data_IF_445696971207
#
_entry.id   IF_445696971207
#
_cell.length_a   1.000
_cell.length_b   1.000
_cell.length_c   1.000
_cell.angle_alpha   90.00
_cell.angle_beta   90.00
_cell.angle_gamma   90.00
#
_symmetry.space_group_name_H-M   'P 1'
#
loop_
_entity.id
_entity.type
_entity.pdbx_description
1 polymer ?
#
# COMPACT_ATOMS: atom_id res chain seq x y z
N UNK A 1 -15.40 -60.06 4.93
CA UNK A 1 -15.40 -58.37 5.54
C UNK A 1 -14.98 -57.87 4.40
N UNK A 2 -16.01 -57.21 3.20
CA UNK A 2 -15.11 -56.26 2.42
C UNK A 2 -14.96 -54.99 3.15
N UNK A 3 -13.93 -54.59 2.88
CA UNK A 3 -14.10 -53.24 3.97
C UNK A 3 -13.59 -52.34 2.47
N UNK A 4 -14.74 -51.47 2.09
CA UNK A 4 -14.20 -50.28 1.39
C UNK A 4 -12.98 -49.36 1.72
N UNK A 5 -12.94 -49.00 0.79
CA UNK A 5 -11.24 -48.19 0.75
C UNK A 5 -11.63 -46.83 0.77
N UNK A 6 -12.37 -45.83 0.94
CA UNK A 6 -12.57 -44.46 0.49
C UNK A 6 -11.39 -43.84 0.47
N UNK A 7 -10.53 -43.72 -0.42
CA UNK A 7 -9.65 -42.70 -0.96
C UNK A 7 -9.97 -41.81 -0.76
N UNK A 8 -9.84 -41.02 0.59
CA UNK A 8 -10.49 -39.27 0.04
C UNK A 8 -8.68 -38.70 -0.21
N UNK A 9 -9.46 -37.91 -1.30
CA UNK A 9 -8.43 -36.98 -2.00
C UNK A 9 -8.40 -35.87 -0.69
N UNK A 10 -7.46 -35.69 -0.15
CA UNK A 10 -7.26 -34.90 0.51
C UNK A 10 -6.50 -33.88 -0.69
N UNK A 11 -7.00 -32.80 -0.60
CA UNK A 11 -6.10 -31.47 -1.20
C UNK A 11 -5.02 -31.20 -0.80
N UNK A 12 -4.14 -31.50 -1.27
CA UNK A 12 -2.77 -30.89 -0.42
C UNK A 12 -2.86 -29.42 0.39
N UNK A 13 -2.27 -29.64 1.82
CA UNK A 13 -2.64 -28.22 2.11
C UNK A 13 -1.66 -26.67 1.98
N UNK A 14 -0.69 -27.47 0.75
CA UNK A 14 0.08 -25.98 0.10
C UNK A 14 -1.04 -25.41 -0.93
N UNK A 15 -2.20 -26.24 -1.74
CA UNK A 15 -2.90 -25.91 -2.43
C UNK A 15 -3.80 -24.59 -1.53
N UNK A 16 -4.57 -24.50 -0.46
CA UNK A 16 -5.25 -24.21 0.36
C UNK A 16 -4.71 -22.77 0.46
N UNK A 17 -3.69 -23.20 1.22
CA UNK A 17 -2.85 -21.86 1.74
C UNK A 17 -2.05 -21.08 0.24
N UNK A 18 -2.33 -21.35 -0.78
CA UNK A 18 -2.25 -20.73 -2.18
C UNK A 18 -3.08 -20.04 -2.47
N UNK A 19 -4.38 -20.53 -2.35
CA UNK A 19 -5.82 -19.47 -3.04
C UNK A 19 -6.00 -18.77 -2.04
N UNK A 20 -5.46 -19.11 -0.48
CA UNK A 20 -6.00 -18.15 0.22
C UNK A 20 -4.85 -16.72 0.37
N UNK A 21 -3.43 -17.20 -0.07
CA UNK A 21 -2.52 -15.78 -0.39
C UNK A 21 -2.84 -15.17 -1.46
N UNK A 22 -3.62 -15.64 -2.85
CA UNK A 22 -4.14 -15.24 -3.71
C UNK A 22 -5.13 -14.48 -3.83
N UNK A 23 -6.38 -15.03 -2.39
CA UNK A 23 -7.39 -13.96 -2.18
C UNK A 23 -6.46 -12.83 -1.10
N UNK A 24 -5.90 -13.18 0.32
CA UNK A 24 -4.82 -11.97 0.33
C UNK A 24 -4.74 -10.52 -0.51
N UNK A 25 -3.73 -11.27 -1.49
CA UNK A 25 -3.59 -10.13 -1.92
C UNK A 25 -4.32 -9.99 -3.12
N UNK A 26 -5.34 -10.14 -3.11
CA UNK A 26 -6.46 -9.42 -4.56
C UNK A 26 -6.83 -8.61 -3.32
N UNK A 27 -7.58 -9.02 -2.15
CA UNK A 27 -7.92 -8.15 -1.33
C UNK A 27 -7.43 -6.94 -0.48
N UNK A 28 -6.21 -6.87 -0.17
CA UNK A 28 -5.13 -6.24 0.50
C UNK A 28 -5.17 -5.05 -0.62
N UNK A 29 -4.69 -5.17 -1.98
CA UNK A 29 -4.22 -4.48 -2.68
C UNK A 29 -5.48 -3.57 -3.05
N UNK A 30 -6.71 -4.25 -3.08
CA UNK A 30 -8.04 -3.60 -3.31
C UNK A 30 -7.79 -2.39 -1.95
N UNK A 31 -7.66 -2.45 -1.09
CA UNK A 31 -7.92 -2.06 -0.02
C UNK A 31 -7.26 -1.31 0.72
N UNK A 32 -5.71 -1.18 0.10
CA UNK A 32 -4.13 -0.68 0.35
C UNK A 32 -4.66 0.83 -0.70
N UNK A 33 -4.95 0.61 -1.59
CA UNK A 33 -5.17 1.45 -2.84
C UNK A 33 -6.31 2.33 -2.47
N UNK A 34 -7.24 1.80 -1.90
CA UNK A 34 -8.34 2.24 -1.55
C UNK A 34 -8.38 3.23 -0.10
N UNK A 35 -7.51 3.16 0.64
CA UNK A 35 -7.31 3.64 2.04
C UNK A 35 -6.39 4.80 1.44
N UNK A 36 -5.38 5.03 0.38
CA UNK A 36 -4.96 5.71 -0.06
C UNK A 36 -5.49 6.96 -0.87
N UNK A 37 -6.69 6.59 -1.65
CA UNK A 37 -7.62 6.91 -2.16
C UNK A 37 -8.96 8.04 -0.97
N UNK A 38 -9.23 7.31 -0.44
CA UNK A 38 -9.91 7.45 0.74
C UNK A 38 -9.78 8.50 1.54
N UNK A 39 -8.39 8.65 2.46
CA UNK A 39 -7.79 9.15 2.86
C UNK A 39 -7.63 10.43 2.39
N UNK A 40 -7.20 10.59 0.74
CA UNK A 40 -6.71 11.75 -0.14
C UNK A 40 -8.06 12.84 -0.23
N UNK A 41 -9.44 11.94 -0.47
CA UNK A 41 -10.51 12.12 -0.60
C UNK A 41 -10.92 13.50 0.67
N UNK A 42 -10.74 13.08 1.75
CA UNK A 42 -11.02 12.90 3.30
C UNK A 42 -10.42 14.18 3.34
N UNK A 43 -9.23 14.55 2.76
CA UNK A 43 -8.21 15.99 3.24
C UNK A 43 -8.44 16.93 1.52
N UNK A 44 -9.55 16.39 0.95
CA UNK A 44 -9.98 17.68 -0.07
C UNK A 44 -9.38 17.12 -1.55
N UNK A 45 -8.57 16.23 -1.49
CA UNK A 45 -8.31 15.87 -2.84
C UNK A 45 -9.04 14.85 -3.76
N UNK A 46 -8.83 14.80 -5.13
CA UNK A 46 -9.84 14.17 -6.25
C UNK A 46 -8.54 12.56 -6.39
N UNK A 47 -8.84 11.03 -5.99
CA UNK A 47 -7.98 10.55 -6.11
C UNK A 47 -8.37 9.94 -7.64
N UNK A 48 -7.65 9.63 -8.21
CA UNK A 48 -7.51 8.51 -9.79
C UNK A 48 -6.75 7.26 -9.19
N UNK A 49 -7.87 6.27 -10.12
CA UNK A 49 -6.89 4.96 -9.71
C UNK A 49 -6.59 4.60 -10.86
N UNK A 50 -5.68 4.00 -10.64
CA UNK A 50 -5.32 3.05 -12.31
C UNK A 50 -4.81 2.19 -11.62
N UNK A 51 -4.85 0.91 -12.80
CA UNK A 51 -3.88 -0.51 -12.98
C UNK A 51 -3.18 -0.42 -14.71
N UNK A 52 -1.47 -0.58 -14.14
CA UNK A 52 -1.05 -1.31 -14.99
C UNK A 52 0.09 -2.22 -14.04
N UNK A 53 -0.77 -3.73 -15.21
CA UNK A 53 -0.24 -4.64 -14.41
C UNK A 53 0.94 -5.26 -14.21
N UNK A 54 1.81 -5.40 -12.78
CA UNK A 54 0.96 -6.25 -11.76
C UNK A 54 0.44 -5.21 -10.61
N UNK A 55 0.71 -4.02 -11.22
CA UNK A 55 0.50 -2.76 -10.00
C UNK A 55 -0.51 -2.01 -10.16
N UNK A 56 -1.46 -1.83 -9.07
CA UNK A 56 -3.14 -0.95 -8.97
C UNK A 56 -1.84 0.35 -8.30
N UNK A 57 -2.47 1.50 -8.44
CA UNK A 57 -1.91 2.41 -8.05
C UNK A 57 -3.06 3.72 -8.28
N UNK A 58 -2.79 4.65 -7.16
CA UNK A 58 -3.67 6.05 -6.23
C UNK A 58 -3.36 7.22 -6.73
N UNK A 59 -2.95 8.00 -7.85
CA UNK A 59 -2.83 9.43 -7.59
C UNK A 59 -3.68 10.27 -7.84
N UNK A 60 -2.95 11.74 -7.59
CA UNK A 60 -3.93 12.66 -7.80
C UNK A 60 -3.41 13.92 -8.78
N UNK A 61 -4.64 14.39 -9.64
CA UNK A 61 -4.12 15.39 -10.42
C UNK A 61 -3.97 16.78 -9.65
N UNK A 62 -3.26 16.93 -8.37
CA UNK A 62 -3.39 17.81 -7.58
C UNK A 62 -2.12 18.21 -7.17
N UNK A 63 -1.56 19.68 -6.64
CA UNK A 63 -0.53 19.90 -5.49
C UNK A 63 -0.97 19.20 -4.20
N UNK A 64 -0.16 18.38 -3.52
CA UNK A 64 -0.62 17.81 -2.62
C UNK A 64 0.50 18.44 -1.44
N UNK A 65 -0.23 19.21 -0.27
CA UNK A 65 1.00 19.75 0.93
C UNK A 65 1.56 18.27 1.45
N UNK A 66 3.15 18.41 1.92
CA UNK A 66 3.82 17.49 2.29
C UNK A 66 3.54 16.62 3.78
N UNK A 67 2.69 16.99 4.50
CA UNK A 67 2.00 16.60 5.76
C UNK A 67 0.81 15.98 5.19
N UNK A 68 0.02 16.31 4.38
CA UNK A 68 -1.28 15.60 3.48
C UNK A 68 -0.52 13.84 3.07
N UNK A 69 -0.07 14.51 2.01
CA UNK A 69 1.14 13.11 1.57
C UNK A 69 1.47 12.16 2.52
N UNK A 70 2.22 12.98 4.11
CA UNK A 70 2.21 11.66 4.79
C UNK A 70 1.43 11.24 5.17
N UNK A 71 -0.14 11.51 5.10
CA UNK A 71 -0.74 11.17 5.95
C UNK A 71 -1.27 10.31 4.87
N UNK A 72 -1.93 10.27 3.57
CA UNK A 72 -2.02 9.54 2.40
C UNK A 72 -1.00 8.16 2.16
N UNK A 73 0.13 8.43 2.09
CA UNK A 73 0.89 7.62 2.38
C UNK A 73 1.05 6.86 3.36
N UNK A 74 0.81 7.00 4.40
CA UNK A 74 1.39 5.98 5.47
C UNK A 74 -0.15 5.29 5.82
N UNK A 75 -1.42 5.73 5.48
CA UNK A 75 -2.40 5.55 5.71
C UNK A 75 -2.91 3.96 5.93
N UNK A 76 -2.37 2.94 4.55
CA UNK A 76 -3.04 1.81 4.43
C UNK A 76 -1.99 0.94 5.48
N UNK A 77 -0.42 1.28 5.93
CA UNK A 77 0.57 0.60 6.67
C UNK A 77 -0.19 0.71 7.64
N UNK A 78 -0.59 1.82 8.78
CA UNK A 78 -1.14 2.09 9.96
C UNK A 78 -2.56 1.52 10.38
N UNK A 79 -3.70 2.10 9.11
CA UNK A 79 -5.17 1.29 9.41
C UNK A 79 -5.04 0.08 9.28
N UNK A 80 -4.66 -0.75 7.73
CA UNK A 80 -5.00 -2.12 8.00
C UNK A 80 -3.92 -3.13 8.58
N UNK A 81 -2.32 -2.90 9.07
CA UNK A 81 -2.16 -3.99 10.09
C UNK A 81 -2.58 -3.60 11.29
N UNK A 82 -3.44 -2.57 11.54
CA UNK A 82 -3.79 -2.22 13.03
C UNK A 82 -5.28 -3.51 13.04
N UNK A 83 -5.75 -3.19 12.19
CA UNK A 83 -7.02 -3.81 11.42
C UNK A 83 -6.94 -5.26 11.22
N UNK A 84 -5.78 -5.82 10.92
CA UNK A 84 -5.54 -7.20 10.28
C UNK A 84 -5.09 -8.13 11.77
N UNK A 85 -4.11 -7.36 12.60
CA UNK A 85 -3.95 -7.46 14.12
C UNK A 85 -4.40 -7.74 14.89
N UNK A 86 -6.18 -6.80 14.95
CA UNK A 86 -7.10 -6.89 15.48
C UNK A 86 -7.97 -8.10 15.14
N UNK A 87 -7.94 -8.48 13.73
CA UNK A 87 -8.43 -9.28 13.37
C UNK A 87 -8.28 -11.17 14.07
N UNK A 88 -6.88 -10.50 13.53
CA UNK A 88 -6.17 -11.91 14.03
C UNK A 88 -6.15 -12.38 15.25
N UNK A 89 -6.12 -11.58 16.23
CA UNK A 89 -6.61 -11.78 17.80
C UNK A 89 -8.33 -11.84 17.81
N UNK A 90 -8.96 -11.45 17.18
CA UNK A 90 -10.64 -11.72 17.57
C UNK A 90 -11.33 -12.17 16.56
N UNK A 91 -11.13 -12.89 15.51
CA UNK A 91 -11.70 -13.82 14.70
C UNK A 91 -10.85 -14.52 13.89
N UNK A 92 -12.04 -16.28 13.86
CA UNK A 92 -11.24 -17.12 13.12
C UNK A 92 -10.13 -17.08 12.14
N UNK A 93 -9.60 -17.95 11.44
CA UNK A 93 -9.06 -17.80 9.95
C UNK A 93 -7.76 -17.07 10.22
N UNK A 94 -6.59 -17.78 11.46
CA UNK A 94 -5.35 -17.23 11.73
C UNK A 94 -4.60 -16.36 10.72
N UNK A 95 -4.50 -17.57 9.59
CA UNK A 95 -3.09 -17.95 8.21
C UNK A 95 -4.00 -16.66 7.64
N UNK A 96 -5.21 -16.52 7.36
CA UNK A 96 -5.50 -15.43 5.98
C UNK A 96 -4.74 -14.50 7.05
N UNK A 97 -5.44 -13.91 8.17
CA UNK A 97 -5.19 -12.33 8.88
C UNK A 97 -3.82 -12.60 8.61
N UNK A 98 -2.84 -13.28 9.10
CA UNK A 98 -1.36 -13.12 8.93
C UNK A 98 -0.82 -12.82 7.48
N UNK A 99 -1.69 -13.63 6.35
CA UNK A 99 -1.25 -13.42 5.11
C UNK A 99 -1.41 -11.49 4.80
N UNK A 100 -2.57 -11.68 5.35
CA UNK A 100 -2.98 -10.12 4.66
C UNK A 100 -2.04 -8.93 5.64
N UNK A 101 -1.88 -9.50 6.78
CA UNK A 101 -0.70 -8.31 7.44
C UNK A 101 0.30 -8.46 6.84
N UNK A 102 0.98 -9.56 6.80
CA UNK A 102 2.61 -9.81 5.52
C UNK A 102 2.71 -8.95 3.84
N UNK A 103 1.43 -9.09 3.60
CA UNK A 103 1.11 -8.62 2.33
C UNK A 103 1.07 -7.20 2.29
N UNK A 104 0.47 -6.74 3.12
CA UNK A 104 0.31 -5.35 3.39
C UNK A 104 1.54 -4.56 3.83
N UNK A 105 2.08 -4.97 4.98
CA UNK A 105 3.35 -4.22 5.26
C UNK A 105 4.79 -4.66 4.20
N UNK A 106 4.42 -5.62 3.30
CA UNK A 106 5.31 -5.84 2.34
C UNK A 106 5.02 -4.25 1.16
N UNK A 107 3.67 -4.74 0.55
CA UNK A 107 3.19 -3.45 0.34
C UNK A 107 3.78 -2.03 0.09
N UNK A 108 3.51 -2.09 1.53
CA UNK A 108 3.74 -0.52 1.93
C UNK A 108 5.42 0.09 1.87
N UNK A 109 5.91 -0.83 1.65
CA UNK A 109 7.71 -0.20 1.69
C UNK A 109 7.82 0.73 0.72
N UNK A 110 6.85 1.31 -0.36
CA UNK A 110 7.49 2.21 -1.18
C UNK A 110 6.91 3.32 -0.70
N UNK A 111 5.40 3.22 0.53
CA UNK A 111 5.18 4.48 0.76
C UNK A 111 5.74 4.83 2.36
N UNK A 112 6.23 3.53 2.93
CA UNK A 112 7.45 4.35 3.91
C UNK A 112 8.94 4.90 3.17
N UNK A 113 9.16 4.57 2.11
CA UNK A 113 10.27 5.06 1.25
C UNK A 113 9.75 6.49 1.39
N UNK A 114 8.88 6.93 0.26
CA UNK A 114 7.86 8.30 -0.19
C UNK A 114 8.11 9.08 1.53
N UNK A 115 7.29 8.42 2.64
CA UNK A 115 7.42 9.04 3.54
C UNK A 115 8.66 9.37 4.52
N UNK A 116 9.71 8.83 4.56
CA UNK A 116 11.16 9.03 4.49
C UNK A 116 11.69 9.76 3.61
N UNK A 117 11.40 9.99 2.70
CA UNK A 117 12.19 11.00 1.60
C UNK A 117 11.44 12.15 1.38
N UNK A 118 9.90 12.15 1.86
CA UNK A 118 8.92 13.73 2.51
C UNK A 118 9.31 14.72 3.97
N UNK A 119 10.18 13.48 4.84
CA UNK A 119 10.48 14.02 6.33
C UNK A 119 11.48 15.36 6.02
N UNK A 120 12.17 14.96 4.93
CA UNK A 120 13.50 16.05 4.19
C UNK A 120 12.97 16.99 4.04
N UNK A 121 11.65 17.54 3.61
CA UNK A 121 10.99 18.61 3.29
C UNK A 121 10.42 19.40 4.84
N UNK A 122 10.63 20.53 4.34
CA UNK A 122 9.41 21.17 4.90
C UNK A 122 8.16 21.39 4.98
N UNK A 123 7.46 21.65 6.12
CA UNK A 123 5.67 20.92 6.25
C UNK A 123 5.08 21.92 4.89
N UNK A 124 5.09 22.76 4.64
CA UNK A 124 5.11 24.27 3.67
C UNK A 124 5.35 23.26 2.38
N UNK A 125 5.96 22.43 1.96
CA UNK A 125 6.31 21.96 0.21
C UNK A 125 5.23 21.49 -0.32
N UNK A 126 5.19 21.82 -1.49
CA UNK A 126 4.02 21.13 -2.30
C UNK A 126 4.49 20.55 -3.05
N UNK A 127 3.76 19.05 -3.35
CA UNK A 127 4.51 18.12 -3.77
C UNK A 127 3.28 17.37 -4.95
N UNK A 128 3.53 16.99 -6.43
CA UNK A 128 2.16 16.41 -7.23
C UNK A 128 3.10 15.59 -7.74
N UNK A 129 2.02 14.12 -7.63
CA UNK A 129 1.66 12.99 -7.79
C UNK A 129 1.67 12.75 -8.95
N UNK A 130 2.69 12.35 -9.74
CA UNK A 130 2.46 11.88 -10.83
C UNK A 130 2.63 10.23 -11.52
N UNK A 131 2.13 10.44 -12.93
CA UNK A 131 1.84 8.85 -12.95
C UNK A 131 3.29 7.94 -13.17
N UNK A 132 4.40 8.86 -13.37
CA UNK A 132 5.79 8.23 -13.21
C UNK A 132 6.44 8.69 -11.75
N UNK A 133 6.07 8.50 -10.95
CA UNK A 133 6.82 9.25 -9.82
C UNK A 133 5.94 10.44 -8.78
N UNK A 134 6.66 10.95 -7.99
CA UNK A 134 6.09 12.16 -6.90
C UNK A 134 7.61 13.55 -7.12
N UNK A 135 6.97 13.88 -7.57
CA UNK A 135 7.78 15.74 -8.81
C UNK A 135 7.27 16.70 -7.59
N UNK A 136 8.55 17.35 -7.17
CA UNK A 136 8.65 18.51 -6.30
C UNK A 136 8.77 19.77 -7.12
N UNK A 137 7.07 20.28 -7.21
CA UNK A 137 6.93 21.75 -7.79
C UNK A 137 7.09 23.11 -7.07
N UNK A 138 6.88 23.07 -5.77
CA UNK A 138 7.01 24.28 -4.97
C UNK A 138 8.04 24.11 -3.77
N UNK A 139 9.08 24.67 -3.63
CA UNK A 139 9.86 24.74 -2.20
C UNK A 139 10.59 25.93 -2.29
N UNK A 140 9.91 26.87 -1.26
CA UNK A 140 10.54 28.27 -1.26
C UNK A 140 11.92 28.05 -0.10
N UNK A 141 11.91 26.96 0.28
CA UNK A 141 13.31 26.58 1.13
C UNK A 141 13.86 25.25 0.29
N UNK A 142 15.44 25.45 0.42
CA UNK A 142 16.03 24.23 0.36
C UNK A 142 16.01 23.12 0.93
N UNK A 143 16.09 21.69 0.57
CA UNK A 143 16.06 20.73 1.26
C UNK A 143 16.98 20.52 2.69
N UNK A 144 16.52 20.13 3.93
CA UNK A 144 17.82 19.83 4.70
C UNK A 144 18.94 19.19 4.09
N UNK A 145 18.69 18.03 2.92
CA UNK A 145 20.20 17.78 3.02
C UNK A 145 19.85 17.83 1.26
N UNK A 146 21.25 17.85 0.92
CA UNK A 146 21.12 17.91 -0.78
C UNK A 146 20.82 16.68 -1.83
N UNK A 147 20.13 15.26 -1.30
CA UNK A 147 20.29 14.49 -1.87
C UNK A 147 18.65 14.18 -2.03
N UNK A 148 18.40 14.87 -3.82
CA UNK A 148 16.52 14.51 -4.08
C UNK A 148 17.07 13.29 -3.93
N UNK A 149 15.61 12.76 -2.96
CA UNK A 149 14.62 11.18 -3.16
C UNK A 149 14.33 11.12 -4.44
N UNK A 150 13.66 11.83 -5.09
CA UNK A 150 12.96 11.64 -6.17
C UNK A 150 13.59 12.27 -7.68
N UNK A 151 14.96 11.36 -7.87
CA UNK A 151 15.25 11.17 -9.37
C UNK A 151 14.61 10.40 -9.80
N UNK A 152 14.20 9.68 -10.39
CA UNK A 152 14.04 8.37 -11.36
C UNK A 152 14.56 8.03 -12.36
N UNK A 153 15.55 9.38 -12.70
CA UNK A 153 16.17 8.76 -13.86
C UNK A 153 16.38 10.16 -14.07
N UNK A 154 17.03 10.94 -14.63
CA UNK A 154 17.35 11.74 -15.39
C UNK A 154 18.11 10.22 -16.69
N UNK A 155 16.96 10.32 -17.40
CA UNK A 155 17.43 9.50 -18.64
C UNK A 155 16.87 10.07 -19.92
N UNK A 156 17.45 10.36 -20.93
CA UNK A 156 17.19 10.87 -22.07
C UNK A 156 16.19 9.79 -22.97
#
# INVERSE_FOLDING_TARGET
GTGNVVIGLASPSWLVTLGLLAVAVFVVVVLHEGLHGATGSLLGYRPMFGMKPPQMFTTFDQEIRRDHLLMIALAPLVILDTAFIAAYLTVPGKVFWDLCFAVNTMGAIGDVWIATCLLRYPPDTLFQDTNNGVEVWASARPPKSREACCDPGASD
#
